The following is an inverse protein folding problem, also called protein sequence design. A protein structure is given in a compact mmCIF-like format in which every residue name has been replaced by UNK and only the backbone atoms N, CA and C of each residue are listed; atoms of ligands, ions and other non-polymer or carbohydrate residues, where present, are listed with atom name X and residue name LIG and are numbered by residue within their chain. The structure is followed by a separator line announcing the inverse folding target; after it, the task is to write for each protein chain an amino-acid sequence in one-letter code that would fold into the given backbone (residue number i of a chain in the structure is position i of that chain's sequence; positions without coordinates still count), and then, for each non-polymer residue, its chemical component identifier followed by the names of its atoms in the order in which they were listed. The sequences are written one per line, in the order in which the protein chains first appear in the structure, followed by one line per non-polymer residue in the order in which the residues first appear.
data_IF_475750064505
#
_entry.id   IF_475750064505
#
_cell.length_a   1.000
_cell.length_b   1.000
_cell.length_c   1.000
_cell.angle_alpha   90.00
_cell.angle_beta   90.00
_cell.angle_gamma   90.00
#
_symmetry.space_group_name_H-M   'P 1'
#
loop_
_entity.id
_entity.type
_entity.pdbx_description
1 polymer ?
#
# COMPACT_ATOMS: atom_id res chain seq x y z
N UNK A 1 27.16 24.08 -41.68
CA UNK A 1 28.13 24.10 -39.72
C UNK A 1 27.11 24.50 -39.00
N UNK A 2 26.86 26.17 -38.98
CA UNK A 2 26.17 26.81 -37.55
C UNK A 2 24.39 25.86 -37.83
N UNK A 3 23.87 25.59 -38.72
CA UNK A 3 22.58 25.31 -39.02
C UNK A 3 22.28 23.81 -38.23
N UNK A 4 23.77 22.57 -38.49
CA UNK A 4 23.33 21.89 -37.48
C UNK A 4 23.64 21.76 -36.17
N UNK A 5 24.48 22.47 -35.15
CA UNK A 5 24.79 23.27 -34.30
C UNK A 5 23.38 23.53 -33.34
N UNK A 6 22.38 24.36 -34.46
CA UNK A 6 21.23 24.67 -33.71
C UNK A 6 20.79 23.40 -33.83
N UNK A 7 20.62 22.59 -34.76
CA UNK A 7 19.55 21.55 -34.91
C UNK A 7 19.80 20.81 -33.10
N UNK A 8 21.32 20.41 -33.33
CA UNK A 8 21.80 19.60 -32.11
C UNK A 8 21.84 19.98 -30.88
N UNK A 9 21.92 21.51 -30.68
CA UNK A 9 21.15 22.20 -29.20
C UNK A 9 19.87 21.64 -29.56
N UNK A 10 18.92 22.16 -30.02
CA UNK A 10 17.72 21.97 -29.84
C UNK A 10 17.16 20.27 -29.08
N UNK A 11 17.75 19.30 -29.81
CA UNK A 11 17.65 18.13 -29.51
C UNK A 11 18.05 17.93 -28.04
N UNK A 12 19.53 18.42 -27.78
CA UNK A 12 20.17 18.33 -26.20
C UNK A 12 19.03 18.54 -25.32
N UNK A 13 18.53 20.44 -25.46
CA UNK A 13 17.69 21.11 -24.58
C UNK A 13 16.46 20.03 -24.80
N UNK A 14 15.55 19.63 -25.20
CA UNK A 14 14.39 18.71 -25.36
C UNK A 14 14.90 17.45 -24.19
N UNK A 15 16.12 16.91 -24.89
CA UNK A 15 15.93 15.51 -23.84
C UNK A 15 16.56 16.09 -22.28
N UNK A 16 17.33 17.15 -22.24
CA UNK A 16 17.66 17.60 -20.84
C UNK A 16 16.25 18.09 -20.26
N UNK A 17 15.06 18.80 -21.02
CA UNK A 17 14.20 19.11 -20.24
C UNK A 17 12.93 17.86 -19.44
N UNK A 18 13.57 16.86 -20.86
CA UNK A 18 12.52 15.31 -20.46
C UNK A 18 13.19 14.71 -18.99
N UNK A 19 14.76 14.71 -19.10
CA UNK A 19 15.37 14.39 -17.82
C UNK A 19 15.17 14.76 -16.51
N UNK A 20 15.13 16.17 -17.39
CA UNK A 20 14.86 16.69 -15.56
C UNK A 20 13.56 16.69 -15.31
N UNK A 21 12.26 16.79 -16.06
CA UNK A 21 11.09 16.37 -15.45
C UNK A 21 10.81 15.00 -14.54
N UNK A 22 11.70 13.77 -15.69
CA UNK A 22 11.60 12.64 -14.88
C UNK A 22 12.54 12.37 -13.34
N UNK A 23 13.39 13.31 -13.33
CA UNK A 23 14.06 13.70 -12.25
C UNK A 23 13.59 14.71 -10.92
N UNK A 24 12.53 15.29 -11.72
CA UNK A 24 11.84 16.20 -10.58
C UNK A 24 10.64 15.00 -10.16
N UNK A 25 10.40 14.01 -10.88
CA UNK A 25 9.11 13.15 -10.71
C UNK A 25 9.48 12.17 -9.54
N UNK A 26 10.30 11.52 -10.18
CA UNK A 26 10.39 10.42 -9.43
C UNK A 26 11.71 10.26 -8.48
N UNK A 27 12.38 11.13 -8.27
CA UNK A 27 13.78 11.35 -7.41
C UNK A 27 12.88 11.70 -6.00
N UNK A 28 12.62 10.48 -5.61
CA UNK A 28 11.92 10.30 -4.23
C UNK A 28 13.23 9.81 -4.03
N UNK A 29 13.87 10.14 -2.41
CA UNK A 29 15.11 10.15 -2.15
C UNK A 29 15.12 8.38 -1.44
N UNK A 30 15.73 7.43 -2.10
CA UNK A 30 16.04 6.26 -1.56
C UNK A 30 16.70 5.95 -0.44
N UNK A 31 17.42 6.50 -0.27
CA UNK A 31 17.94 6.26 1.54
C UNK A 31 16.53 6.94 2.30
N UNK A 32 15.64 7.65 2.38
CA UNK A 32 14.59 8.15 3.36
C UNK A 32 13.73 7.03 3.53
N UNK A 33 13.58 6.21 2.43
CA UNK A 33 12.80 4.63 2.10
C UNK A 33 13.27 3.86 3.49
N UNK A 34 14.71 3.74 4.00
CA UNK A 34 15.15 3.25 5.13
C UNK A 34 15.69 4.35 6.15
N UNK A 35 15.62 5.11 6.12
CA UNK A 35 15.62 6.55 7.77
C UNK A 35 14.50 6.50 7.98
N UNK A 36 13.64 5.75 7.90
CA UNK A 36 11.86 6.48 7.88
C UNK A 36 11.91 5.98 9.85
N UNK A 37 11.44 6.81 10.43
CA UNK A 37 11.09 6.51 11.99
C UNK A 37 10.71 5.17 12.47
N UNK A 38 9.42 5.19 11.35
CA UNK A 38 8.40 3.65 11.52
C UNK A 38 9.07 2.56 11.71
N UNK A 39 10.32 2.45 10.40
CA UNK A 39 10.82 1.33 10.08
C UNK A 39 11.88 0.94 11.15
N UNK A 40 12.22 1.43 12.21
CA UNK A 40 12.77 1.17 13.44
C UNK A 40 12.17 0.53 14.51
N UNK A 41 10.74 1.25 14.75
CA UNK A 41 10.06 0.90 15.90
C UNK A 41 9.02 -0.80 15.43
N UNK A 42 8.99 -0.54 13.71
CA UNK A 42 7.94 -1.40 13.47
C UNK A 42 9.24 -3.03 13.52
N UNK A 43 10.92 -3.28 13.54
CA UNK A 43 11.62 -3.69 13.78
C UNK A 43 11.94 -4.21 14.85
N UNK A 44 11.45 -3.07 16.13
CA UNK A 44 11.26 -3.51 17.53
C UNK A 44 10.17 -4.09 18.01
N UNK A 45 8.82 -4.37 17.34
CA UNK A 45 7.81 -4.40 17.96
C UNK A 45 7.59 -6.16 17.38
N UNK A 46 8.19 -6.50 16.04
CA UNK A 46 8.68 -7.94 15.05
C UNK A 46 9.49 -8.62 15.93
N UNK A 47 10.36 -8.04 17.29
CA UNK A 47 11.58 -8.58 17.38
C UNK A 47 10.69 -8.83 19.25
N UNK A 48 10.00 -8.13 19.57
CA UNK A 48 9.21 -8.38 21.04
C UNK A 48 7.85 -9.05 21.04
N UNK A 49 7.21 -9.60 19.49
CA UNK A 49 6.16 -10.47 19.56
C UNK A 49 6.77 -11.83 19.03
N UNK A 50 8.15 -11.56 18.68
CA UNK A 50 9.14 -13.01 18.26
C UNK A 50 9.62 -13.20 19.75
N UNK A 51 9.56 -13.27 20.67
CA UNK A 51 10.16 -13.01 21.84
C UNK A 51 8.78 -13.54 22.80
N UNK A 52 7.88 -12.89 22.42
CA UNK A 52 6.74 -13.51 23.24
C UNK A 52 6.18 -14.67 22.72
N UNK A 53 6.30 -15.22 21.86
CA UNK A 53 6.38 -16.36 20.81
C UNK A 53 7.20 -17.19 21.73
N UNK A 54 7.79 -17.39 21.56
CA UNK A 54 9.30 -18.75 22.27
C UNK A 54 9.01 -18.86 23.35
N UNK A 55 8.53 -17.57 24.47
CA UNK A 55 8.26 -17.84 25.87
C UNK A 55 7.32 -18.09 25.93
N UNK A 56 6.26 -18.17 25.42
CA UNK A 56 4.66 -18.72 25.40
C UNK A 56 4.50 -20.29 24.83
N UNK A 57 5.68 -20.46 23.76
CA UNK A 57 6.01 -22.01 23.50
C UNK A 57 6.45 -22.65 24.77
N UNK A 58 7.72 -22.33 25.32
CA UNK A 58 8.71 -22.45 26.22
C UNK A 58 7.65 -22.86 27.77
N UNK A 59 6.33 -22.17 27.40
CA UNK A 59 5.57 -22.52 28.72
C UNK A 59 4.65 -23.20 28.24
N UNK A 60 4.60 -23.67 27.05
CA UNK A 60 3.30 -24.48 26.92
C UNK A 60 4.11 -25.91 26.97
N UNK A 61 5.69 -26.12 26.77
CA UNK A 61 6.29 -27.39 26.75
C UNK A 61 6.55 -27.76 28.38
N UNK A 62 6.59 -26.64 29.22
CA UNK A 62 6.77 -27.05 30.48
C UNK A 62 5.79 -27.25 31.54
N UNK A 63 4.21 -27.09 31.21
CA UNK A 63 3.17 -27.42 31.62
C UNK A 63 3.44 -29.13 31.70
N UNK A 64 2.93 -29.45 32.36
CA UNK A 64 2.54 -31.06 33.11
C UNK A 64 1.12 -31.10 32.88
N UNK A 65 0.78 -32.62 31.89
CA UNK A 65 -0.42 -32.66 32.29
C UNK A 65 -1.37 -32.94 33.30
N UNK A 66 -2.39 -32.72 33.91
CA UNK A 66 -3.42 -32.49 34.69
C UNK A 66 -4.76 -32.04 34.25
N UNK A 67 -5.73 -32.65 34.47
CA UNK A 67 -6.89 -33.10 33.46
C UNK A 67 -8.12 -32.14 33.01
N UNK A 68 -8.88 -32.25 32.35
CA UNK A 68 -9.66 -31.50 31.94
C UNK A 68 -11.26 -32.08 32.59
N UNK A 69 -11.68 -31.01 33.52
CA UNK A 69 -12.99 -31.05 34.42
C UNK A 69 -13.29 -29.86 34.56
N UNK A 70 -13.77 -28.42 34.40
CA UNK A 70 -15.00 -27.91 34.53
C UNK A 70 -14.97 -26.79 33.93
N UNK A 71 -16.09 -26.40 33.16
CA UNK A 71 -17.24 -25.89 33.16
C UNK A 71 -17.20 -24.13 33.33
N UNK A 72 -17.95 -23.25 33.30
CA UNK A 72 -19.13 -23.48 32.33
C UNK A 72 -19.81 -21.96 31.88
N UNK A 73 -20.24 -21.95 31.06
CA UNK A 73 -21.48 -20.74 30.01
C UNK A 73 -20.65 -19.27 30.12
N UNK A 74 -20.44 -19.14 29.39
CA UNK A 74 -21.18 -17.57 28.34
C UNK A 74 -21.31 -17.77 26.70
N UNK A 75 -22.26 -17.10 26.51
CA UNK A 75 -22.80 -17.57 25.12
C UNK A 75 -22.55 -16.27 24.08
N UNK A 76 -22.81 -16.83 22.64
CA UNK A 76 -21.82 -15.88 21.60
C UNK A 76 -22.58 -14.68 21.29
N UNK A 77 -21.97 -13.57 21.96
CA UNK A 77 -22.38 -12.56 21.58
C UNK A 77 -21.74 -11.80 19.93
N UNK A 78 -22.60 -12.64 19.04
CA UNK A 78 -22.37 -11.98 17.54
C UNK A 78 -22.43 -10.59 17.87
N UNK A 79 -20.88 -10.10 17.38
CA UNK A 79 -20.31 -9.01 16.64
C UNK A 79 -19.91 -9.53 15.44
N UNK A 80 -19.99 -9.29 14.18
CA UNK A 80 -19.39 -9.39 12.90
C UNK A 80 -18.13 -9.03 13.39
N UNK A 81 -16.78 -9.93 13.42
CA UNK A 81 -15.54 -8.67 13.23
C UNK A 81 -15.73 -8.50 11.43
N UNK A 82 -15.41 -7.32 11.54
CA UNK A 82 -15.31 -6.67 9.85
C UNK A 82 -13.71 -7.07 9.61
N UNK A 83 -13.84 -7.55 8.62
CA UNK A 83 -12.27 -8.49 8.84
C UNK A 83 -11.28 -7.73 8.66
N UNK A 84 -10.65 -8.22 9.29
CA UNK A 84 -9.28 -7.63 10.16
C UNK A 84 -8.50 -7.82 8.65
N UNK A 85 -8.47 -6.73 7.98
CA UNK A 85 -8.10 -6.57 6.94
C UNK A 85 -6.23 -7.10 6.57
N UNK A 86 -5.87 -8.23 6.09
CA UNK A 86 -4.76 -8.96 6.03
C UNK A 86 -3.69 -7.45 6.00
N UNK A 87 -3.06 -7.30 6.78
CA UNK A 87 -1.82 -5.51 6.68
C UNK A 87 -0.94 -6.13 5.62
N UNK A 88 -1.25 -6.58 4.67
CA UNK A 88 0.28 -7.11 3.79
C UNK A 88 1.02 -5.68 3.35
N UNK A 89 1.76 -6.22 2.55
CA UNK A 89 3.10 -5.10 2.40
C UNK A 89 1.30 -4.30 1.52
N UNK A 90 2.20 -2.64 1.43
CA UNK A 90 1.42 -1.50 0.58
C UNK A 90 1.41 -2.16 -0.68
N UNK A 91 0.61 -1.82 -1.52
CA UNK A 91 0.46 -2.48 -2.85
C UNK A 91 0.65 -0.69 -3.61
N UNK A 92 1.21 -0.86 -4.83
CA UNK A 92 1.66 0.72 -5.50
C UNK A 92 0.46 0.56 -6.44
N UNK A 93 -0.42 1.45 -5.67
CA UNK A 93 -2.03 1.86 -6.60
C UNK A 93 -1.50 2.60 -7.73
N UNK A 94 -0.39 2.54 -8.22
CA UNK A 94 -0.06 4.00 -9.65
C UNK A 94 -0.25 2.53 -10.29
N UNK A 95 -0.08 1.39 -10.46
CA UNK A 95 -0.13 0.31 -11.64
C UNK A 95 -1.90 0.39 -11.99
N UNK A 96 -2.76 0.81 -11.13
CA UNK A 96 -4.25 0.77 -12.10
C UNK A 96 -4.27 2.19 -12.74
N UNK A 97 -4.57 2.34 -14.14
CA UNK A 97 -4.82 3.28 -15.07
C UNK A 97 -5.45 4.20 -14.91
N UNK A 98 -4.67 5.70 -14.82
CA UNK A 98 -5.06 6.95 -14.11
C UNK A 98 -5.15 7.30 -12.92
N UNK A 99 -4.73 6.25 -11.96
CA UNK A 99 -4.46 6.60 -10.55
C UNK A 99 -3.11 7.37 -10.76
N UNK A 100 -2.83 8.10 -10.59
CA UNK A 100 -1.42 9.20 -10.91
C UNK A 100 -0.69 9.25 -9.04
N UNK A 101 0.67 9.53 -9.40
CA UNK A 101 1.23 9.44 -7.59
C UNK A 101 0.74 10.74 -6.64
N UNK A 102 -0.11 11.54 -7.41
CA UNK A 102 -0.80 12.45 -6.15
C UNK A 102 -2.47 11.85 -5.80
N UNK A 103 -3.01 10.59 -6.40
CA UNK A 103 -4.13 10.18 -5.97
C UNK A 103 -4.03 8.95 -5.41
N UNK A 104 -2.92 7.87 -5.95
CA UNK A 104 -2.10 7.14 -4.98
C UNK A 104 -1.86 7.57 -3.25
N UNK A 105 -1.04 9.04 -3.65
CA UNK A 105 -1.08 9.82 -1.64
C UNK A 105 -1.99 10.13 -1.32
N UNK A 106 -3.58 10.44 -1.83
CA UNK A 106 -4.61 10.81 -1.38
C UNK A 106 -5.39 9.63 -0.82
N UNK A 107 -5.41 8.66 -1.62
CA UNK A 107 -5.53 7.32 -1.57
C UNK A 107 -4.96 6.68 -0.10
N UNK A 108 -3.31 6.05 -0.04
CA UNK A 108 -2.75 6.20 1.40
C UNK A 108 -3.08 6.54 2.21
N UNK A 109 -3.05 8.11 2.26
CA UNK A 109 -3.44 9.19 3.20
C UNK A 109 -4.66 8.75 4.03
N UNK A 110 -5.78 8.62 3.23
CA UNK A 110 -6.98 8.03 3.78
C UNK A 110 -6.84 6.59 4.01
N UNK A 111 -5.73 5.64 4.37
CA UNK A 111 -6.04 4.14 4.51
C UNK A 111 -6.10 3.56 3.57
N UNK A 112 -6.17 3.62 2.61
CA UNK A 112 -6.61 2.84 1.13
C UNK A 112 -5.38 2.89 0.37
N UNK A 113 -4.33 1.11 1.08
CA UNK A 113 -2.66 1.00 0.87
C UNK A 113 -3.01 0.05 0.16
N UNK A 114 -3.52 -0.96 -0.32
CA UNK A 114 -3.46 -1.88 -1.11
C UNK A 114 -4.87 -2.12 -1.99
N UNK A 115 -4.75 -2.86 -3.12
CA UNK A 115 -5.84 -3.37 -4.14
C UNK A 115 -7.03 -3.83 -3.61
N UNK A 116 -6.50 -4.76 -2.25
CA UNK A 116 -7.75 -5.27 -1.79
C UNK A 116 -8.42 -4.06 -1.28
N UNK A 117 -7.87 -3.36 -0.46
CA UNK A 117 -8.61 -1.92 -0.25
C UNK A 117 -9.91 -1.12 -0.92
N UNK A 118 -8.80 -0.62 -1.86
CA UNK A 118 -9.58 -0.23 -3.02
C UNK A 118 -10.27 -0.42 -3.93
N UNK A 119 -10.55 -2.45 -3.77
CA UNK A 119 -11.48 -3.09 -4.68
C UNK A 119 -12.74 -3.07 -3.62
N UNK A 120 -12.80 -2.96 -2.50
CA UNK A 120 -14.05 -2.83 -1.59
C UNK A 120 -14.34 -1.73 -1.20
N UNK A 121 -13.50 -0.04 -1.75
CA UNK A 121 -13.94 1.15 -1.76
C UNK A 121 -15.11 1.54 -2.24
N UNK A 122 -16.33 2.65 -2.50
CA UNK A 122 -16.96 2.75 -3.47
C UNK A 122 -16.92 3.65 -4.28
N UNK A 123 -17.45 3.83 -5.97
CA UNK A 123 -16.54 5.15 -6.88
C UNK A 123 -17.14 6.73 -5.82
N UNK A 124 -17.81 6.70 -5.42
CA UNK A 124 -18.17 8.28 -4.47
C UNK A 124 -17.13 8.25 -3.10
N UNK A 125 -16.85 7.20 -2.21
CA UNK A 125 -15.68 7.27 -0.94
C UNK A 125 -14.21 7.44 -2.17
N UNK A 126 -14.05 6.97 -2.96
CA UNK A 126 -12.85 6.98 -3.78
C UNK A 126 -13.05 8.48 -4.23
N UNK A 127 -13.98 8.93 -4.93
CA UNK A 127 -14.14 10.32 -5.57
C UNK A 127 -14.10 10.83 -4.35
N UNK A 128 -14.47 11.25 -3.70
CA UNK A 128 -14.27 11.91 -2.13
C UNK A 128 -13.17 12.16 -0.92
N UNK A 129 -12.41 10.99 -1.46
CA UNK A 129 -10.59 11.08 -0.73
C UNK A 129 -10.04 11.48 -2.24
N UNK A 130 -10.25 11.14 -3.57
CA UNK A 130 -9.08 11.44 -4.47
C UNK A 130 -9.29 13.25 -4.79
N UNK A 131 -10.55 13.42 -4.41
CA UNK A 131 -10.62 15.36 -5.14
C UNK A 131 -9.99 15.83 -6.33
N UNK A 132 -10.62 14.97 -7.04
CA UNK A 132 -10.32 15.24 -8.92
C UNK A 132 -11.27 16.84 -9.01
N UNK A 133 -10.45 17.67 -9.42
CA UNK A 133 -10.85 18.59 -10.49
C UNK A 133 -11.65 18.34 -11.86
N UNK A 134 -13.01 18.97 -11.86
CA UNK A 134 -13.77 18.39 -13.24
C UNK A 134 -13.72 18.55 -14.47
N UNK A 135 -11.85 18.85 -14.54
CA UNK A 135 -11.23 18.64 -16.30
C UNK A 135 -10.45 17.38 -15.51
N UNK A 136 -10.61 16.89 -14.99
CA UNK A 136 -8.74 15.75 -14.48
C UNK A 136 -10.19 14.33 -14.96
N UNK A 137 -10.03 14.11 -15.81
CA UNK A 137 -11.07 12.39 -16.23
C UNK A 137 -10.44 11.41 -15.75
N UNK A 138 -11.53 11.28 -14.19
CA UNK A 138 -11.49 10.23 -13.29
C UNK A 138 -11.99 9.25 -12.94
N UNK A 139 -11.71 8.30 -13.43
CA UNK A 139 -12.90 6.77 -13.40
C UNK A 139 -12.95 5.88 -12.43
N UNK A 140 -13.75 6.33 -11.22
CA UNK A 140 -13.18 5.55 -9.64
C UNK A 140 -14.10 4.34 -9.86
N UNK A 141 -15.13 4.09 -10.74
CA UNK A 141 -15.74 2.46 -11.01
C UNK A 141 -14.40 1.48 -12.03
N UNK A 142 -13.51 2.14 -12.79
CA UNK A 142 -12.98 1.81 -13.49
C UNK A 142 -11.43 1.30 -12.34
N UNK A 143 -11.24 2.55 -11.70
CA UNK A 143 -10.20 1.70 -10.70
C UNK A 143 -10.58 1.00 -10.18
N UNK A 144 -11.29 0.55 -9.03
CA UNK A 144 -11.98 -0.13 -8.70
C UNK A 144 -12.50 -1.79 -9.23
N UNK A 145 -12.77 -1.51 -10.49
CA UNK A 145 -12.55 -2.95 -11.26
C UNK A 145 -10.99 -3.01 -11.57
N UNK A 146 -10.28 -2.38 -11.67
CA UNK A 146 -8.86 -2.86 -11.90
C UNK A 146 -7.65 -3.16 -10.87
N UNK A 147 -8.52 -2.63 -9.86
CA UNK A 147 -7.81 -2.99 -8.45
C UNK A 147 -8.46 -4.09 -7.76
N UNK A 148 -9.67 -5.20 -8.28
CA UNK A 148 -10.39 -5.90 -8.13
C UNK A 148 -9.43 -7.39 -9.11
N UNK A 149 -9.09 -6.80 -9.78
CA UNK A 149 -8.12 -7.67 -10.91
C UNK A 149 -6.25 -7.53 -10.54
N UNK A 150 -6.35 -6.92 -9.85
CA UNK A 150 -4.74 -6.66 -9.41
C UNK A 150 -5.18 -7.33 -7.91
N UNK A 151 -6.18 -7.25 -7.22
CA UNK A 151 -6.50 -7.98 -5.75
C UNK A 151 -6.75 -9.73 -5.58
N UNK A 152 -6.69 -10.44 -7.35
CA UNK A 152 -7.10 -11.78 -7.42
C UNK A 152 -5.10 -12.09 -7.21
N UNK A 153 -5.73 -13.43 -5.97
CA UNK A 153 -4.46 -14.11 -5.92
C UNK A 153 -3.63 -14.85 -6.88
N UNK A 154 -3.64 -13.87 -7.75
CA UNK A 154 -2.22 -14.81 -9.36
C UNK A 154 -2.76 -15.36 -10.04
N UNK A 155 -2.56 -14.62 -11.65
CA UNK A 155 -2.18 -14.83 -12.64
C UNK A 155 -0.73 -14.36 -13.21
N UNK A 156 -0.05 -14.29 -12.68
CA UNK A 156 1.50 -13.93 -13.20
C UNK A 156 1.93 -15.08 -14.02
N UNK A 157 2.46 -14.88 -15.29
CA UNK A 157 2.96 -16.00 -16.51
C UNK A 157 4.50 -15.45 -16.32
#
# INVERSE_FOLDING_TARGET
MQFLLGLVAGLIIGWIIEWIIDWQFWRVDPEKATDSPGSDRLQADLAQARAQIAALEAQLQTTPDLPATERMAAEPVATEPAPAIAAGRPDDLTQIKGIGPVFARRLNDAGITTFAQLAQATPDQVHEIVQAAEWQAVEPAAWIADARALSAPGEGG
#
